data_IF_442778969095
#
_entry.id   IF_442778969095
#
_cell.length_a   1.000
_cell.length_b   1.000
_cell.length_c   1.000
_cell.angle_alpha   90.00
_cell.angle_beta   90.00
_cell.angle_gamma   90.00
#
_symmetry.space_group_name_H-M   'P 1'
#
loop_
_entity.id
_entity.type
_entity.pdbx_description
1 polymer ?
#
# COMPACT_ATOMS: atom_id res chain seq x y z
N UNK A 1 17.00 3.74 -9.09
CA UNK A 1 17.29 4.91 -8.91
C UNK A 1 15.71 5.81 -8.53
N UNK A 2 15.40 6.21 -7.09
CA UNK A 2 14.38 7.13 -7.35
C UNK A 2 15.35 8.48 -7.06
N UNK A 3 14.73 9.55 -8.25
CA UNK A 3 15.19 10.89 -8.39
C UNK A 3 14.71 11.43 -6.94
N UNK A 4 16.26 11.90 -6.48
CA UNK A 4 16.10 12.67 -5.91
C UNK A 4 15.43 14.60 -5.95
N UNK A 5 15.26 14.86 -6.82
CA UNK A 5 14.45 15.78 -7.48
C UNK A 5 13.17 15.37 -8.27
N UNK A 6 11.94 16.19 -7.89
CA UNK A 6 10.44 17.01 -8.47
C UNK A 6 9.77 17.83 -8.72
N UNK A 7 9.72 17.85 -10.15
CA UNK A 7 9.84 18.99 -11.16
C UNK A 7 8.48 19.32 -10.69
N UNK A 8 8.32 20.66 -10.48
CA UNK A 8 6.37 21.11 -10.54
C UNK A 8 6.75 22.39 -11.04
N UNK A 9 5.12 22.29 -12.52
CA UNK A 9 5.19 23.25 -12.97
C UNK A 9 3.70 23.87 -12.72
N UNK A 10 3.65 24.99 -12.99
CA UNK A 10 2.66 25.61 -12.59
C UNK A 10 2.05 26.69 -14.20
N UNK A 11 0.56 26.39 -14.66
CA UNK A 11 0.23 27.14 -15.54
C UNK A 11 -0.78 28.22 -15.11
N UNK A 12 -0.97 29.28 -15.44
CA UNK A 12 -1.97 30.27 -14.86
C UNK A 12 -2.41 31.15 -16.07
N UNK A 13 -3.25 31.03 -16.20
CA UNK A 13 -4.65 32.23 -17.33
C UNK A 13 -5.38 33.07 -16.69
N UNK A 14 -5.07 34.39 -17.20
CA UNK A 14 -5.74 35.73 -16.78
C UNK A 14 -5.26 36.81 -16.54
N UNK A 15 -5.51 38.24 -15.90
CA UNK A 15 -5.11 39.01 -15.68
C UNK A 15 -5.11 39.63 -14.37
N UNK A 16 -5.39 38.65 -13.02
CA UNK A 16 -5.53 38.94 -11.79
C UNK A 16 -4.52 38.29 -10.89
N UNK A 17 -4.23 39.05 -9.53
CA UNK A 17 -3.25 38.42 -9.03
C UNK A 17 -3.41 37.32 -8.23
N UNK A 18 -2.40 36.46 -8.09
CA UNK A 18 -2.68 34.72 -7.96
C UNK A 18 -1.52 34.97 -6.91
N UNK A 19 -1.80 34.55 -5.48
CA UNK A 19 -0.69 33.82 -4.53
C UNK A 19 -1.18 32.64 -4.38
N UNK A 20 -0.05 31.91 -4.42
CA UNK A 20 0.46 30.42 -4.32
C UNK A 20 1.36 30.61 -2.93
N UNK A 21 0.82 29.91 -1.84
CA UNK A 21 1.36 29.72 -0.15
C UNK A 21 1.09 28.20 0.25
N UNK A 22 2.13 27.80 1.10
CA UNK A 22 2.45 26.89 2.03
C UNK A 22 2.50 25.21 0.87
N UNK A 23 3.42 25.58 -0.02
CA UNK A 23 3.52 24.35 -1.36
C UNK A 23 4.08 23.02 -0.28
N UNK A 24 3.77 21.91 -0.10
CA UNK A 24 4.90 21.10 0.83
C UNK A 24 4.87 20.11 -0.10
N UNK A 25 5.82 19.03 -0.57
CA UNK A 25 6.41 17.77 -0.89
C UNK A 25 6.47 16.87 0.12
N UNK A 26 5.85 16.20 0.09
CA UNK A 26 6.11 14.72 1.06
C UNK A 26 6.26 13.68 0.56
N UNK A 27 7.40 12.67 1.07
CA UNK A 27 7.27 11.00 0.61
C UNK A 27 6.37 10.46 1.17
N UNK A 28 5.12 10.21 0.40
CA UNK A 28 4.10 9.33 1.02
C UNK A 28 5.07 8.05 0.53
N UNK A 29 4.13 6.86 1.52
CA UNK A 29 4.58 5.74 0.93
C UNK A 29 3.52 4.94 0.04
N UNK A 30 3.93 4.42 -1.44
CA UNK A 30 3.40 3.98 -1.99
C UNK A 30 2.46 2.64 -2.04
N UNK A 31 1.87 2.89 -0.58
CA UNK A 31 0.98 1.69 -0.37
C UNK A 31 -0.44 1.74 -0.87
N UNK A 32 -0.12 0.20 -2.18
CA UNK A 32 -0.97 -0.01 -2.85
C UNK A 32 -2.09 -1.43 -2.18
N UNK A 33 -3.41 -1.04 -2.22
CA UNK A 33 -3.82 -2.17 -1.61
C UNK A 33 -5.27 -2.48 -2.80
N UNK A 34 -5.48 -3.54 -3.09
CA UNK A 34 -6.18 -4.07 -4.49
C UNK A 34 -7.96 -4.97 -3.67
N UNK A 35 -8.86 -4.77 -3.57
CA UNK A 35 -9.71 -6.37 -3.29
C UNK A 35 -9.91 -6.65 -4.64
N UNK A 36 -10.31 -8.29 -4.11
CA UNK A 36 -10.25 -9.05 -5.59
C UNK A 36 -11.42 -9.70 -4.83
N UNK A 37 -12.11 -10.66 -5.87
CA UNK A 37 -13.20 -11.52 -5.36
C UNK A 37 -13.10 -12.29 -4.33
N UNK A 38 -12.09 -12.95 -4.09
CA UNK A 38 -11.71 -13.56 -3.02
C UNK A 38 -11.10 -12.94 -1.95
N UNK A 39 -10.12 -11.91 -1.83
CA UNK A 39 -9.62 -11.39 -0.40
C UNK A 39 -9.22 -10.19 -1.23
N UNK A 40 -7.97 -9.89 -0.49
CA UNK A 40 -7.52 -8.19 -0.89
C UNK A 40 -5.70 -8.72 -0.96
N UNK A 41 -5.39 -7.91 -1.75
CA UNK A 41 -3.90 -7.46 -1.96
C UNK A 41 -3.34 -6.44 -0.65
N UNK A 42 -2.01 -6.40 -0.62
CA UNK A 42 -1.25 -5.56 -0.01
C UNK A 42 0.31 -5.37 -0.98
N UNK A 43 0.42 -4.34 -1.26
CA UNK A 43 1.84 -4.23 -1.55
C UNK A 43 2.47 -2.77 -1.06
N UNK A 44 3.76 -2.99 -0.86
CA UNK A 44 4.48 -2.03 -0.11
C UNK A 44 5.48 -1.80 -1.33
N UNK A 45 5.49 -0.99 -2.43
CA UNK A 45 6.75 -0.55 -2.80
C UNK A 45 7.58 0.40 -2.60
N UNK A 46 7.59 0.67 -1.30
CA UNK A 46 8.83 1.90 -0.26
C UNK A 46 9.72 0.81 -0.20
N UNK A 47 11.04 2.07 0.08
CA UNK A 47 12.25 1.27 0.75
C UNK A 47 12.18 1.31 2.16
N UNK A 48 11.17 1.68 3.01
CA UNK A 48 10.76 1.46 4.22
C UNK A 48 9.42 0.30 4.78
N UNK A 49 9.39 -0.31 5.77
CA UNK A 49 8.05 -0.88 5.92
C UNK A 49 7.28 -0.15 6.34
N UNK A 50 5.66 -0.31 6.32
CA UNK A 50 4.46 0.09 5.94
C UNK A 50 3.57 -0.72 6.80
N UNK A 51 2.67 -0.24 7.95
CA UNK A 51 1.52 -1.26 8.58
C UNK A 51 0.35 -0.72 7.98
N UNK A 52 0.10 -1.56 6.93
CA UNK A 52 -1.72 -1.97 6.56
C UNK A 52 -2.82 -1.61 8.01
N UNK A 53 -3.69 -1.47 7.90
CA UNK A 53 -4.97 -0.97 9.00
C UNK A 53 -6.64 -2.15 8.27
N UNK A 54 -6.55 -3.31 8.53
CA UNK A 54 -7.54 -3.87 7.96
C UNK A 54 -8.82 -3.53 8.33
N UNK A 55 -8.76 -2.93 9.37
CA UNK A 55 -10.09 -2.77 9.94
C UNK A 55 -10.54 -1.34 9.44
N UNK A 56 -9.68 -1.01 8.74
CA UNK A 56 -9.87 0.88 7.88
C UNK A 56 -10.05 0.21 6.62
N UNK A 57 -9.31 -0.79 6.02
CA UNK A 57 -9.05 -0.67 4.47
C UNK A 57 -10.52 -1.39 4.49
N UNK A 58 -10.49 -2.50 5.13
CA UNK A 58 -11.82 -3.66 5.01
C UNK A 58 -12.74 -3.66 6.24
N UNK A 59 -13.44 -2.90 6.18
CA UNK A 59 -14.47 -3.35 7.70
C UNK A 59 -15.18 -4.14 7.87
N UNK A 60 -15.06 -5.11 8.94
CA UNK A 60 -16.01 -6.04 9.08
C UNK A 60 -15.49 -7.55 8.45
N UNK A 61 -14.42 -7.64 7.26
CA UNK A 61 -13.72 -8.38 6.86
C UNK A 61 -13.00 -9.35 7.72
N UNK A 62 -12.82 -10.57 7.75
CA UNK A 62 -11.80 -11.22 7.83
C UNK A 62 -10.85 -11.87 6.97
N UNK A 63 -9.34 -12.03 7.19
CA UNK A 63 -8.46 -12.46 6.04
C UNK A 63 -7.66 -13.68 6.67
N UNK A 64 -7.26 -14.15 5.70
CA UNK A 64 -5.88 -15.54 6.12
C UNK A 64 -5.19 -15.25 4.83
N UNK A 65 -3.92 -15.77 5.42
CA UNK A 65 -2.62 -15.99 4.28
C UNK A 65 -3.07 -17.15 3.28
N UNK A 66 -2.33 -17.22 2.05
CA UNK A 66 -2.55 -17.86 1.00
C UNK A 66 -2.14 -19.45 1.98
N UNK A 67 -2.64 -21.01 1.69
CA UNK A 67 -2.08 -22.10 1.72
C UNK A 67 -1.37 -22.23 0.54
N UNK A 68 -0.19 -22.87 1.00
CA UNK A 68 1.31 -23.24 0.06
C UNK A 68 0.39 -24.60 -0.59
N UNK A 69 0.97 -24.11 -2.05
CA UNK A 69 1.47 -25.61 -2.77
C UNK A 69 2.71 -25.89 -2.15
N UNK A 70 2.79 -27.32 -2.30
CA UNK A 70 4.34 -27.99 -1.88
C UNK A 70 5.58 -26.86 -2.66
N UNK A 71 5.61 -26.56 -3.93
CA UNK A 71 6.38 -25.57 -4.82
C UNK A 71 6.30 -24.19 -4.24
N UNK A 72 5.65 -23.72 -3.02
CA UNK A 72 5.51 -22.34 -2.59
C UNK A 72 6.10 -22.48 -1.23
N UNK A 73 6.39 -21.11 -0.88
CA UNK A 73 6.68 -20.91 0.41
C UNK A 73 6.15 -20.94 1.45
N UNK A 74 5.83 -22.02 2.51
CA UNK A 74 5.19 -22.66 3.29
C UNK A 74 5.45 -21.94 4.59
N UNK A 75 6.10 -20.95 5.15
CA UNK A 75 6.49 -20.41 5.70
C UNK A 75 5.37 -19.07 6.04
N UNK A 76 5.32 -18.55 4.66
CA UNK A 76 4.36 -16.83 4.23
C UNK A 76 3.26 -17.44 4.08
N UNK A 77 2.83 -18.59 2.95
CA UNK A 77 1.49 -19.25 2.75
C UNK A 77 1.41 -19.87 3.34
N UNK A 78 1.09 -20.01 4.94
CA UNK A 78 0.78 -20.75 6.17
C UNK A 78 -0.50 -20.92 6.24
N UNK A 79 -1.64 -20.39 5.59
CA UNK A 79 -2.70 -20.47 5.33
C UNK A 79 -3.28 -19.79 6.80
N UNK A 80 -2.55 -19.25 7.39
CA UNK A 80 -3.40 -18.85 8.84
C UNK A 80 -3.96 -17.21 8.98
N UNK A 81 -4.75 -17.32 9.93
CA UNK A 81 -5.33 -16.38 10.06
C UNK A 81 -4.82 -14.85 10.13
N UNK A 82 -4.79 -13.82 9.68
CA UNK A 82 -4.17 -12.24 9.72
C UNK A 82 -4.99 -11.63 10.62
N UNK A 83 -3.84 -10.99 11.61
CA UNK A 83 -4.87 -9.83 11.98
C UNK A 83 -4.91 -8.66 11.54
N UNK A 84 -5.61 -7.79 12.57
CA UNK A 84 -6.68 -6.64 11.54
C UNK A 84 -5.46 -5.38 11.22
N UNK A 85 -3.75 -6.14 11.10
CA UNK A 85 -3.12 -4.84 10.87
C UNK A 85 -1.66 -5.98 10.40
N UNK A 86 -1.02 -5.70 9.12
CA UNK A 86 -0.33 -6.51 8.41
C UNK A 86 1.07 -4.94 8.27
N UNK A 87 2.11 -5.86 8.52
CA UNK A 87 3.41 -4.98 8.52
C UNK A 87 3.83 -5.79 6.75
N UNK A 88 4.60 -4.91 6.55
CA UNK A 88 4.99 -5.16 5.04
C UNK A 88 6.31 -5.09 4.65
N UNK A 89 7.89 -5.47 4.83
CA UNK A 89 8.84 -4.79 4.64
C UNK A 89 8.80 -4.34 3.02
N UNK A 90 10.52 -3.55 2.94
CA UNK A 90 10.83 -3.15 2.06
C UNK A 90 10.49 -3.97 0.84
N UNK A 91 9.75 -3.10 -0.13
CA UNK A 91 9.45 -3.60 -1.56
C UNK A 91 9.10 -4.90 -1.33
N UNK A 92 7.88 -5.66 -0.60
CA UNK A 92 7.47 -6.85 -0.31
C UNK A 92 5.81 -6.87 -1.00
N UNK A 93 4.69 -8.31 -1.16
CA UNK A 93 3.66 -7.89 -1.18
C UNK A 93 3.27 -8.82 -0.55
N UNK A 94 1.84 -9.51 -0.39
CA UNK A 94 1.11 -9.77 0.24
C UNK A 94 0.03 -10.23 -0.46
N UNK A 95 -0.68 -11.48 -0.60
CA UNK A 95 -2.23 -11.59 -1.06
C UNK A 95 -2.73 -12.66 -0.15
N UNK A 96 -4.03 -11.79 0.42
CA UNK A 96 -4.74 -12.42 1.77
C UNK A 96 -5.84 -12.88 1.26
N UNK A 97 -6.67 -13.59 1.57
CA UNK A 97 -7.71 -14.36 1.45
C UNK A 97 -9.07 -14.19 2.00
N UNK A 98 -9.89 -13.88 1.92
CA UNK A 98 -11.04 -14.12 2.54
C UNK A 98 -11.81 -14.30 3.30
N UNK A 99 -11.90 -14.45 4.23
CA UNK A 99 -12.93 -15.89 5.25
C UNK A 99 -14.31 -15.63 5.12
#
# INVERSE_FOLDING_TARGET
>A
MASKQVDLEFEIEGGEAVEISRISVHASADAIVREYENGIVLANPSLREYSFDLSKLAPGKTYRRLQASPAQDGAVNNGQPVGKSVVLQSKDALFLVKE
#
